data_IF_989050178631
#
_entry.id   IF_989050178631
#
_cell.length_a   1.000
_cell.length_b   1.000
_cell.length_c   1.000
_cell.angle_alpha   90.00
_cell.angle_beta   90.00
_cell.angle_gamma   90.00
#
_symmetry.space_group_name_H-M   'P 1'
#
loop_
_entity.id
_entity.type
_entity.pdbx_description
1 polymer ?
#
# COMPACT_ATOMS: atom_id res chain seq x y z
N UNK A 1 7.17 30.48 21.28
CA UNK A 1 8.20 28.84 20.15
C UNK A 1 7.19 28.41 19.27
N UNK A 2 7.09 29.38 18.35
CA UNK A 2 5.92 28.29 16.73
C UNK A 2 6.58 27.23 16.39
N UNK A 3 6.25 26.00 16.69
CA UNK A 3 6.63 24.53 15.84
C UNK A 3 6.53 25.05 14.52
N UNK A 4 7.63 24.45 13.76
CA UNK A 4 7.57 24.55 13.13
C UNK A 4 7.19 23.23 12.00
N UNK A 5 6.21 22.91 12.16
CA UNK A 5 5.01 22.03 11.97
C UNK A 5 4.51 21.86 10.51
N UNK A 6 3.73 23.39 10.27
CA UNK A 6 2.88 23.50 9.32
C UNK A 6 3.71 24.04 8.01
N UNK A 7 4.82 24.45 8.12
CA UNK A 7 5.54 24.33 6.79
C UNK A 7 6.08 23.32 6.40
N UNK A 8 6.76 22.09 7.09
CA UNK A 8 6.97 20.85 6.29
C UNK A 8 5.71 20.51 5.83
N UNK A 9 4.45 20.13 6.07
CA UNK A 9 3.27 19.44 5.92
C UNK A 9 3.09 20.25 4.31
N UNK A 10 2.90 21.48 3.81
CA UNK A 10 2.70 22.26 2.85
C UNK A 10 3.86 21.67 1.46
N UNK A 11 5.01 21.49 2.56
CA UNK A 11 6.59 21.30 1.67
C UNK A 11 6.21 19.95 1.01
N UNK A 12 5.89 18.87 1.64
CA UNK A 12 5.46 17.46 1.37
C UNK A 12 4.63 17.13 0.29
N UNK A 13 3.16 18.42 0.58
CA UNK A 13 2.17 17.89 -0.25
C UNK A 13 2.24 18.61 -1.65
N UNK A 14 3.31 19.45 -1.60
CA UNK A 14 3.72 20.56 -2.75
C UNK A 14 4.74 19.19 -3.56
N UNK A 15 5.78 19.16 -2.92
CA UNK A 15 6.43 18.13 -3.21
C UNK A 15 5.79 16.48 -4.44
N UNK A 16 4.38 15.99 -3.62
CA UNK A 16 3.48 15.32 -3.87
C UNK A 16 2.89 15.47 -5.17
N UNK A 17 2.70 16.78 -4.92
CA UNK A 17 1.60 17.07 -6.07
C UNK A 17 2.54 17.69 -7.18
N UNK A 18 3.61 17.92 -7.46
CA UNK A 18 4.82 18.23 -8.22
C UNK A 18 4.83 16.88 -8.59
N UNK A 19 5.11 15.67 -7.63
CA UNK A 19 5.38 14.72 -8.45
C UNK A 19 4.07 13.76 -9.13
N UNK A 20 2.85 14.11 -9.09
CA UNK A 20 1.72 13.95 -9.36
C UNK A 20 1.26 14.18 -10.67
N UNK A 21 1.76 15.98 -11.11
CA UNK A 21 1.31 16.64 -12.49
C UNK A 21 1.93 15.68 -13.66
N UNK A 22 2.88 14.99 -13.47
CA UNK A 22 3.66 14.35 -14.95
C UNK A 22 2.66 13.20 -15.19
N UNK A 23 1.56 13.03 -14.57
CA UNK A 23 0.78 11.58 -14.82
C UNK A 23 -0.58 12.59 -14.92
N UNK A 24 -0.83 13.78 -15.19
CA UNK A 24 -1.94 14.62 -15.54
C UNK A 24 -2.50 14.50 -17.32
N UNK A 25 -3.56 14.47 -17.15
CA UNK A 25 -4.13 14.13 -18.65
C UNK A 25 -4.22 15.78 -18.84
N UNK A 26 -4.20 16.05 -20.59
CA UNK A 26 -4.46 17.56 -20.63
C UNK A 26 -6.01 18.23 -20.13
N UNK A 27 -5.95 18.93 -19.46
CA UNK A 27 -7.15 19.92 -19.20
C UNK A 27 -7.75 19.17 -17.58
N UNK A 28 -7.00 18.07 -17.10
CA UNK A 28 -6.95 17.55 -15.99
C UNK A 28 -6.63 18.32 -14.62
N UNK A 29 -6.92 18.84 -13.76
CA UNK A 29 -6.75 19.28 -12.58
C UNK A 29 -6.31 18.81 -11.68
N UNK A 30 -5.40 18.84 -10.45
CA UNK A 30 -4.85 18.43 -9.64
C UNK A 30 -5.71 19.24 -8.28
N UNK A 31 -6.34 18.32 -7.73
CA UNK A 31 -6.96 18.91 -6.49
C UNK A 31 -5.83 19.15 -5.07
N UNK A 32 -5.53 17.49 -4.89
CA UNK A 32 -4.83 16.73 -3.71
C UNK A 32 -3.66 15.81 -3.97
N UNK A 33 -2.64 15.72 -3.19
CA UNK A 33 -2.41 14.53 -3.33
C UNK A 33 -1.29 13.86 -1.77
N UNK A 34 -1.98 12.87 -1.28
CA UNK A 34 -1.25 12.65 -0.12
C UNK A 34 -0.66 10.67 0.31
N UNK A 35 -0.19 11.14 1.28
CA UNK A 35 0.85 10.09 1.57
C UNK A 35 0.56 9.08 2.22
N UNK A 36 -0.36 7.63 2.03
CA UNK A 36 -1.43 6.76 1.89
C UNK A 36 -0.61 5.21 2.39
N UNK A 37 -1.16 4.91 3.21
CA UNK A 37 -0.26 3.51 3.59
C UNK A 37 -1.72 2.58 3.14
N UNK A 38 -1.63 1.24 2.87
CA UNK A 38 -2.92 0.05 3.04
C UNK A 38 -2.65 -0.09 4.41
N UNK A 39 -3.82 -0.25 5.09
CA UNK A 39 -3.95 -0.60 6.45
C UNK A 39 -3.16 -1.89 6.68
N UNK A 40 -2.33 -2.26 7.68
CA UNK A 40 -1.34 -3.31 7.96
C UNK A 40 -1.97 -4.71 8.22
N UNK A 41 -3.31 -4.37 8.26
CA UNK A 41 -4.08 -6.31 8.21
C UNK A 41 -4.56 -6.53 6.76
N UNK A 42 -4.83 -5.91 5.76
CA UNK A 42 -5.22 -5.76 4.32
C UNK A 42 -3.70 -6.99 4.13
N UNK A 43 -4.43 -7.81 3.53
CA UNK A 43 -3.84 -8.82 2.73
C UNK A 43 -2.57 -8.51 2.45
N UNK A 44 -1.00 -9.14 2.54
CA UNK A 44 0.39 -8.78 2.31
C UNK A 44 0.58 -9.51 1.16
N UNK A 45 -0.01 -11.05 1.03
CA UNK A 45 0.29 -11.64 -0.10
C UNK A 45 -0.57 -11.83 -1.19
N UNK A 46 -0.76 -12.06 -1.85
CA UNK A 46 -1.63 -11.97 -3.23
C UNK A 46 -1.41 -13.31 -3.60
N UNK A 47 -2.82 -14.04 -3.99
CA UNK A 47 -3.27 -15.23 -4.09
C UNK A 47 -2.24 -15.70 -5.69
N UNK A 48 -1.54 -16.91 -5.49
CA UNK A 48 -0.31 -16.99 -6.73
C UNK A 48 -1.15 -16.35 -8.17
N UNK A 49 -2.23 -16.78 -8.58
CA UNK A 49 -3.04 -16.25 -10.04
C UNK A 49 -3.03 -14.92 -10.26
N UNK A 50 -2.50 -13.90 -9.00
CA UNK A 50 -2.59 -12.34 -9.48
C UNK A 50 -1.47 -11.74 -9.09
N UNK A 51 -0.46 -12.18 -9.02
CA UNK A 51 1.35 -12.08 -8.86
C UNK A 51 1.89 -12.04 -10.07
N UNK A 52 2.22 -10.87 -10.62
CA UNK A 52 2.85 -10.29 -11.86
C UNK A 52 3.90 -11.23 -11.67
N UNK A 53 4.27 -12.11 -12.65
CA UNK A 53 5.70 -13.08 -12.72
C UNK A 53 6.82 -11.92 -12.79
N UNK A 54 8.33 -12.21 -11.99
CA UNK A 54 9.26 -11.05 -12.13
C UNK A 54 10.17 -12.55 -12.52
N UNK A 55 10.96 -12.52 -13.76
CA UNK A 55 11.37 -13.09 -13.87
C UNK A 55 12.83 -13.40 -13.09
N UNK A 56 13.16 -12.60 -13.12
CA UNK A 56 14.50 -11.65 -12.08
C UNK A 56 14.55 -12.55 -11.02
N UNK A 57 13.49 -12.55 -9.86
CA UNK A 57 13.78 -13.01 -8.74
C UNK A 57 13.25 -14.52 -8.58
N UNK A 58 12.56 -15.24 -10.08
CA UNK A 58 12.79 -16.67 -9.78
C UNK A 58 13.54 -17.03 -10.23
N UNK A 59 14.75 -16.61 -11.73
CA UNK A 59 15.92 -16.49 -12.06
C UNK A 59 17.10 -16.42 -10.62
N UNK A 60 17.24 -15.79 -9.61
CA UNK A 60 17.45 -15.42 -8.51
C UNK A 60 17.64 -16.51 -7.45
N UNK A 61 16.25 -17.06 -7.28
CA UNK A 61 15.96 -17.77 -6.12
C UNK A 61 16.36 -18.96 -6.66
N UNK A 62 15.91 -19.60 -7.61
CA UNK A 62 16.76 -20.99 -8.73
C UNK A 62 18.34 -21.16 -8.58
N UNK A 63 18.79 -20.17 -8.26
CA UNK A 63 20.41 -19.68 -8.30
C UNK A 63 20.62 -20.27 -7.09
N UNK A 64 19.81 -19.51 -6.31
CA UNK A 64 20.22 -19.77 -4.89
C UNK A 64 20.29 -20.88 -3.92
N UNK A 65 19.06 -21.53 -4.45
CA UNK A 65 18.78 -22.95 -4.06
C UNK A 65 19.80 -24.03 -4.52
N UNK A 66 20.42 -23.98 -5.66
CA UNK A 66 21.19 -24.82 -5.66
C UNK A 66 22.89 -24.69 -5.11
N UNK A 67 22.84 -23.27 -5.02
CA UNK A 67 24.37 -23.18 -4.36
C UNK A 67 23.96 -23.45 -2.78
N UNK A 68 22.77 -23.19 -1.98
CA UNK A 68 22.77 -23.93 -0.71
C UNK A 68 22.63 -25.35 -0.10
N UNK A 69 22.92 -26.04 -1.68
CA UNK A 69 22.93 -27.80 -1.51
C UNK A 69 24.23 -28.12 -1.17
N UNK A 70 24.88 -26.97 -2.16
CA UNK A 70 26.84 -27.70 -1.98
C UNK A 70 27.21 -26.98 -1.45
N UNK A 71 26.32 -26.32 0.05
CA UNK A 71 27.48 -25.88 1.17
C UNK A 71 27.10 -26.94 2.54
N UNK A 72 27.59 -27.74 2.98
CA UNK A 72 27.18 -28.73 4.12
C UNK A 72 26.74 -27.63 5.31
N UNK A 73 27.81 -26.55 6.01
CA UNK A 73 27.62 -25.43 6.26
C UNK A 73 26.17 -24.74 6.41
N UNK A 74 25.72 -23.96 5.01
CA UNK A 74 24.91 -23.23 4.86
C UNK A 74 23.19 -23.69 5.11
N UNK A 75 23.83 -25.54 4.71
CA UNK A 75 22.63 -26.78 5.17
C UNK A 75 22.06 -26.61 6.45
N UNK A 76 22.87 -26.89 7.41
CA UNK A 76 23.00 -27.15 8.69
C UNK A 76 22.46 -25.58 9.56
N UNK A 77 22.93 -24.44 9.10
CA UNK A 77 21.76 -23.12 9.70
C UNK A 77 21.04 -23.14 8.86
N UNK A 78 20.53 -23.40 7.82
CA UNK A 78 19.41 -23.43 6.98
C UNK A 78 18.31 -24.36 7.64
N UNK A 79 18.87 -25.17 8.01
CA UNK A 79 17.60 -26.87 8.84
C UNK A 79 17.39 -25.69 10.52
N UNK A 80 18.50 -25.26 11.22
CA UNK A 80 18.62 -24.97 12.16
C UNK A 80 17.57 -23.32 12.18
N UNK A 81 17.55 -22.44 11.34
CA UNK A 81 17.11 -21.25 11.36
C UNK A 81 15.65 -21.50 10.57
N UNK A 82 15.33 -22.08 9.49
CA UNK A 82 13.91 -22.62 8.92
C UNK A 82 13.30 -23.00 10.05
N UNK A 83 13.06 -23.77 11.51
CA UNK A 83 11.76 -23.36 12.35
C UNK A 83 11.76 -22.31 13.06
N UNK A 84 13.06 -21.61 13.42
CA UNK A 84 12.80 -20.85 14.07
C UNK A 84 12.66 -19.19 13.09
N UNK A 85 12.47 -19.27 12.21
CA UNK A 85 11.77 -18.06 11.22
C UNK A 85 10.49 -18.57 10.53
N UNK A 86 10.17 -20.27 10.80
CA UNK A 86 8.51 -20.44 11.02
C UNK A 86 7.73 -20.67 12.50
N UNK A 87 8.74 -20.47 13.21
CA UNK A 87 7.98 -19.91 14.80
C UNK A 87 7.86 -18.47 14.82
N UNK A 88 8.26 -17.45 14.64
CA UNK A 88 8.14 -16.45 14.15
C UNK A 88 7.18 -15.81 13.35
N UNK A 89 6.81 -16.50 12.01
CA UNK A 89 5.92 -16.55 11.24
C UNK A 89 4.78 -16.46 12.40
N UNK A 90 4.65 -17.92 12.40
CA UNK A 90 3.54 -18.44 13.25
C UNK A 90 3.29 -17.82 13.82
N UNK A 91 3.69 -17.03 15.19
CA UNK A 91 3.34 -16.31 16.08
C UNK A 91 2.87 -14.69 15.64
N UNK A 92 3.50 -14.33 14.74
CA UNK A 92 3.72 -12.81 14.20
C UNK A 92 2.19 -13.27 13.10
N UNK A 93 1.79 -14.19 12.62
CA UNK A 93 0.37 -14.57 11.96
C UNK A 93 -0.59 -14.46 12.94
N UNK A 94 -0.71 -15.52 13.97
CA UNK A 94 -1.70 -15.54 14.76
C UNK A 94 -1.48 -14.18 15.69
N UNK A 95 -0.43 -13.48 16.10
CA UNK A 95 -0.94 -11.94 16.87
C UNK A 95 -1.50 -11.12 15.67
N UNK A 96 -1.80 -11.33 14.64
CA UNK A 96 -2.58 -10.27 13.44
C UNK A 96 -3.47 -11.02 13.01
N UNK A 97 -3.84 -12.27 13.25
CA UNK A 97 -5.10 -12.50 13.19
C UNK A 97 -6.11 -12.63 14.42
N UNK A 98 -5.49 -12.46 15.72
CA UNK A 98 -5.99 -12.09 16.93
C UNK A 98 -6.25 -10.31 16.94
N UNK A 99 -5.23 -9.59 16.47
CA UNK A 99 -5.31 -8.23 16.38
C UNK A 99 -6.44 -7.64 15.58
N UNK A 100 -6.74 -8.67 14.56
CA UNK A 100 -7.45 -8.42 13.17
C UNK A 100 -9.02 -8.92 13.53
N UNK A 101 -9.15 -9.50 14.90
CA UNK A 101 -10.75 -9.51 14.80
C UNK A 101 -10.73 -8.22 16.21
N UNK A 102 -10.12 -7.86 16.91
CA UNK A 102 -9.97 -5.80 17.66
C UNK A 102 -10.11 -5.41 16.65
N UNK A 103 -9.53 -5.29 15.80
CA UNK A 103 -9.78 -3.94 14.96
C UNK A 103 -10.91 -3.86 13.82
N UNK A 104 -11.33 -4.85 13.85
CA UNK A 104 -12.76 -5.24 12.62
C UNK A 104 -11.73 -5.41 11.50
N UNK A 105 -13.50 -5.47 10.59
CA UNK A 105 -12.97 -5.64 9.12
C UNK A 105 -12.15 -4.69 8.79
N UNK A 106 -11.01 -4.58 7.86
CA UNK A 106 -10.11 -3.90 6.91
C UNK A 106 -10.04 -3.57 5.13
N UNK A 107 -11.02 -4.55 5.23
CA UNK A 107 -11.08 -4.63 3.37
C UNK A 107 -12.64 -5.88 3.61
N UNK A 108 -13.42 -5.77 2.31
CA UNK A 108 -14.11 -6.72 2.15
C UNK A 108 -14.50 -6.58 0.54
N UNK A 109 -15.05 -7.39 -0.13
CA UNK A 109 -15.36 -7.98 -1.77
C UNK A 109 -14.67 -8.88 -2.45
N UNK A 110 -13.37 -9.36 -1.87
CA UNK A 110 -12.78 -10.51 -2.41
C UNK A 110 -11.94 -9.38 -3.47
N UNK A 111 -11.14 -10.91 -4.27
CA UNK A 111 -9.91 -10.24 -4.97
C UNK A 111 -10.21 -9.71 -6.12
N UNK A 112 -11.39 -9.97 -7.04
CA UNK A 112 -12.00 -9.17 -7.74
C UNK A 112 -12.88 -8.25 -8.02
N UNK A 113 -12.93 -7.86 -6.67
CA UNK A 113 -13.71 -6.52 -6.37
C UNK A 113 -12.93 -5.61 -6.86
N UNK A 114 -13.63 -3.86 -6.81
CA UNK A 114 -12.76 -2.44 -6.48
C UNK A 114 -11.65 -2.63 -5.73
N UNK A 115 -12.27 -3.02 -4.56
CA UNK A 115 -11.35 -3.13 -3.56
C UNK A 115 -10.17 -3.72 -3.67
N UNK A 116 -10.45 -5.08 -4.52
CA UNK A 116 -9.27 -6.31 -4.58
C UNK A 116 -8.69 -5.60 -5.58
N UNK A 117 -8.84 -5.38 -6.95
CA UNK A 117 -8.17 -4.43 -7.52
C UNK A 117 -7.68 -2.94 -7.61
N UNK A 118 -7.74 -2.38 -6.35
CA UNK A 118 -7.12 -1.53 -5.83
C UNK A 118 -5.86 -1.88 -4.59
N UNK A 119 -6.13 -3.17 -3.96
CA UNK A 119 -4.78 -3.63 -3.56
C UNK A 119 -4.09 -4.43 -4.30
N UNK A 120 -4.35 -4.86 -5.60
CA UNK A 120 -3.47 -5.50 -6.59
C UNK A 120 -2.76 -4.58 -6.62
N UNK A 121 -3.24 -3.49 -7.48
CA UNK A 121 -2.67 -1.90 -7.75
C UNK A 121 -1.53 -1.54 -7.23
N UNK A 122 -1.72 -1.45 -5.57
CA UNK A 122 -1.15 -0.72 -4.51
C UNK A 122 0.22 -2.06 -4.58
N UNK A 123 -0.24 -3.14 -4.04
CA UNK A 123 0.61 -4.20 -3.69
C UNK A 123 1.93 -4.81 -4.97
N UNK A 124 1.03 -4.78 -6.45
CA UNK A 124 1.82 -5.30 -7.49
C UNK A 124 2.84 -3.92 -8.00
N UNK A 125 2.81 -2.85 -7.60
CA UNK A 125 3.53 -1.96 -8.26
C UNK A 125 4.89 -2.51 -8.82
N UNK A 126 5.17 -1.69 -9.84
CA UNK A 126 6.91 -2.16 -10.88
C UNK A 126 7.99 -2.06 -10.38
N UNK A 127 8.17 -1.82 -8.76
CA UNK A 127 9.62 -2.00 -8.09
C UNK A 127 9.65 -3.34 -7.26
N UNK A 128 11.33 -3.00 -8.27
CA UNK A 128 12.39 -4.16 -8.74
C UNK A 128 12.64 -4.89 -6.74
N UNK A 129 12.42 -4.49 -6.20
CA UNK A 129 12.49 -4.93 -4.74
C UNK A 129 12.05 -6.32 -4.59
N UNK A 130 12.70 -7.54 -3.91
CA UNK A 130 12.44 -8.31 -3.88
C UNK A 130 11.76 -8.99 -2.63
N UNK A 131 11.38 -8.00 -2.15
CA UNK A 131 10.43 -8.68 -0.74
C UNK A 131 9.06 -7.41 -0.72
N UNK A 132 7.86 -8.11 -1.04
CA UNK A 132 6.56 -7.85 -0.56
C UNK A 132 6.37 -5.76 -0.50
N UNK A 133 5.99 -5.39 -1.17
CA UNK A 133 4.53 -4.70 -1.06
C UNK A 133 5.05 -3.39 -0.87
N UNK A 134 4.57 -1.95 -1.24
CA UNK A 134 4.41 -1.20 -1.36
C UNK A 134 3.22 -0.48 0.17
N UNK A 135 4.51 -0.14 0.89
CA UNK A 135 3.84 0.65 2.40
C UNK A 135 3.57 1.54 2.33
N UNK A 136 3.90 2.04 1.54
CA UNK A 136 3.49 3.43 1.15
C UNK A 136 3.08 3.95 -0.22
N UNK A 137 2.19 4.47 -0.75
CA UNK A 137 2.05 4.74 -2.04
C UNK A 137 1.45 6.67 -2.14
N UNK A 138 1.17 7.28 -2.95
CA UNK A 138 0.61 8.43 -2.93
C UNK A 138 -0.64 8.28 -3.68
N UNK A 139 -2.00 9.16 -2.93
CA UNK A 139 -3.16 9.40 -3.03
C UNK A 139 -3.23 10.28 -4.13
N UNK A 140 -3.83 10.39 -5.45
CA UNK A 140 -3.57 11.71 -5.61
C UNK A 140 -5.01 11.96 -6.16
N UNK A 141 -5.72 12.67 -6.02
CA UNK A 141 -6.98 13.15 -6.80
C UNK A 141 -6.93 14.49 -7.44
N UNK A 142 -7.33 14.42 -8.41
CA UNK A 142 -7.92 15.14 -9.55
C UNK A 142 -9.39 15.21 -9.40
N UNK A 143 -10.11 15.90 -10.24
CA UNK A 143 -11.13 16.52 -10.77
C UNK A 143 -11.77 15.61 -11.52
N UNK A 144 -10.99 14.28 -11.99
CA UNK A 144 -11.43 13.08 -12.92
C UNK A 144 -11.28 11.72 -12.32
N UNK A 145 -10.77 11.82 -11.62
CA UNK A 145 -9.95 10.12 -11.44
C UNK A 145 -9.48 10.62 -9.81
N UNK A 146 -8.72 9.07 -9.36
CA UNK A 146 -7.90 9.00 -8.84
C UNK A 146 -6.55 8.07 -8.75
N UNK A 147 -5.59 9.01 -8.96
CA UNK A 147 -4.38 8.10 -9.30
C UNK A 147 -3.87 7.43 -8.04
N UNK A 148 -3.14 6.39 -7.92
CA UNK A 148 -2.06 5.87 -7.27
C UNK A 148 -0.58 5.84 -7.59
N UNK A 149 -0.02 6.42 -7.38
CA UNK A 149 1.45 6.89 -7.12
C UNK A 149 2.50 6.03 -6.31
N UNK A 150 3.69 5.39 -6.70
CA UNK A 150 4.23 5.50 -5.83
C UNK A 150 5.13 6.03 -5.32
N UNK A 151 5.61 5.99 -3.91
CA UNK A 151 5.73 7.60 -3.24
C UNK A 151 8.11 7.28 -3.97
N UNK A 152 8.37 8.46 -3.61
CA UNK A 152 9.76 8.90 -4.11
C UNK A 152 10.30 8.41 -2.57
N UNK A 153 11.72 7.58 -3.07
CA UNK A 153 12.58 7.26 -1.20
C UNK A 153 13.28 8.76 -1.57
N UNK A 154 13.95 9.37 -0.65
CA UNK A 154 14.82 10.31 -0.49
C UNK A 154 16.13 9.78 -0.64
N UNK A 155 16.54 8.36 -0.15
CA UNK A 155 17.89 7.66 -0.29
C UNK A 155 17.81 7.40 -1.47
N UNK A 156 16.86 6.98 -2.54
CA UNK A 156 17.05 6.95 -3.86
C UNK A 156 16.10 7.65 -4.69
N UNK A 157 15.82 8.69 -5.01
CA UNK A 157 15.06 9.10 -5.84
C UNK A 157 14.80 8.58 -7.18
N UNK A 158 13.55 8.36 -7.32
CA UNK A 158 12.89 7.90 -8.96
C UNK A 158 11.85 8.24 -8.78
N UNK A 159 11.79 8.08 -10.51
CA UNK A 159 10.51 9.08 -10.97
C UNK A 159 9.14 8.16 -10.52
N UNK A 160 8.01 8.59 -10.55
CA UNK A 160 7.02 8.28 -10.21
C UNK A 160 6.28 7.03 -11.08
N UNK A 161 6.20 6.26 -10.49
CA UNK A 161 5.23 5.66 -11.20
C UNK A 161 3.58 5.15 -10.79
N UNK A 162 2.99 5.44 -11.64
CA UNK A 162 1.68 4.74 -12.11
C UNK A 162 1.37 3.58 -11.74
N UNK A 163 0.89 3.37 -9.96
CA UNK A 163 0.13 1.74 -9.69
C UNK A 163 -1.03 1.05 -10.14
N UNK A 164 -1.92 2.36 -10.60
CA UNK A 164 -3.34 2.36 -10.72
C UNK A 164 -4.36 3.13 -10.91
N UNK A 165 -5.10 3.62 -11.81
CA UNK A 165 -5.80 4.48 -11.52
C UNK A 165 -7.09 4.25 -11.52
N UNK A 166 -8.32 4.70 -10.74
CA UNK A 166 -10.01 4.57 -10.37
C UNK A 166 -10.86 6.14 -11.38
N UNK A 167 -11.47 5.78 -12.14
CA UNK A 167 -12.34 6.82 -12.37
C UNK A 167 -12.98 7.64 -11.09
N UNK A 168 -13.16 8.80 -11.44
CA UNK A 168 -14.14 9.52 -10.15
C UNK A 168 -15.68 8.63 -10.39
N UNK A 169 -16.69 8.24 -9.09
CA UNK A 169 -17.68 8.01 -9.62
C UNK A 169 -17.57 6.48 -9.09
N UNK A 170 -16.56 5.66 -9.50
CA UNK A 170 -16.35 4.74 -8.95
C UNK A 170 -15.81 4.01 -7.62
N UNK A 171 -15.58 5.28 -7.15
CA UNK A 171 -15.37 5.56 -5.39
C UNK A 171 -15.67 6.09 -4.70
N UNK A 172 -16.06 6.15 -3.33
CA UNK A 172 -16.65 7.28 -2.38
C UNK A 172 -16.11 7.17 -0.97
N UNK A 173 -16.27 8.07 -0.06
CA UNK A 173 -15.65 7.47 1.42
C UNK A 173 -16.91 6.67 2.00
N UNK A 174 -16.62 5.58 2.62
CA UNK A 174 -17.74 4.88 3.37
C UNK A 174 -18.35 5.51 4.48
N UNK A 175 -19.68 5.41 4.37
CA UNK A 175 -20.31 6.23 5.34
C UNK A 175 -20.36 5.49 6.53
N UNK A 176 -19.99 3.86 6.67
CA UNK A 176 -19.86 3.41 8.04
C UNK A 176 -18.86 3.61 9.11
N UNK A 177 -19.04 4.51 10.02
CA UNK A 177 -17.40 4.86 10.91
C UNK A 177 -16.89 3.89 11.52
N UNK A 178 -15.12 3.85 11.41
CA UNK A 178 -14.58 3.24 12.29
C UNK A 178 -14.46 3.55 13.27
N UNK A 179 -14.09 2.55 14.34
CA UNK A 179 -14.43 2.40 15.60
C UNK A 179 -13.03 4.17 16.39
N UNK A 180 -13.20 4.57 17.10
CA UNK A 180 -12.56 6.07 17.63
C UNK A 180 -10.95 5.67 17.46
N UNK A 181 -10.79 5.01 18.16
CA UNK A 181 -9.75 4.22 18.23
C UNK A 181 -8.57 4.60 16.54
N UNK A 182 -9.04 4.27 15.89
CA UNK A 182 -8.54 4.51 14.56
C UNK A 182 -8.05 5.54 13.91
N UNK A 183 -7.78 6.53 14.32
CA UNK A 183 -7.76 8.35 14.01
C UNK A 183 -7.00 8.71 12.30
N UNK A 184 -6.22 7.71 12.26
CA UNK A 184 -5.49 8.15 11.12
C UNK A 184 -5.96 6.88 9.87
N UNK A 185 -7.07 6.53 9.93
CA UNK A 185 -7.63 5.98 9.18
C UNK A 185 -8.94 6.26 8.21
N UNK A 186 -9.09 5.85 6.82
CA UNK A 186 -9.53 6.39 5.51
C UNK A 186 -10.10 5.35 5.27
N UNK A 187 -11.74 4.98 4.98
CA UNK A 187 -12.12 3.90 4.22
C UNK A 187 -12.24 4.53 2.69
N UNK A 188 -12.53 3.47 2.02
CA UNK A 188 -12.78 3.46 0.73
C UNK A 188 -13.28 2.74 0.15
N UNK A 189 -14.90 3.22 -0.16
CA UNK A 189 -15.78 2.07 -0.78
C UNK A 189 -16.03 2.50 -2.44
N UNK A 190 -16.50 1.13 -2.82
CA UNK A 190 -16.20 1.07 -4.93
C UNK A 190 -17.97 0.66 -4.77
N UNK A 191 -18.25 1.20 -6.01
CA UNK A 191 -19.56 0.86 -6.31
C UNK A 191 -20.06 -0.45 -6.69
N UNK A 192 -19.31 -1.66 -6.66
CA UNK A 192 -19.33 -2.63 -6.07
C UNK A 192 -19.78 -3.08 -4.57
N UNK A 193 -20.08 -2.33 -3.96
CA UNK A 193 -20.06 -2.19 -2.34
C UNK A 193 -19.33 -2.87 -1.37
N UNK A 194 -17.73 -3.08 -2.40
CA UNK A 194 -16.09 -3.44 -1.75
C UNK A 194 -16.01 -2.08 -1.17
N UNK A 195 -15.26 -2.63 -0.23
CA UNK A 195 -14.36 -1.40 0.80
C UNK A 195 -13.10 -1.85 1.00
N UNK A 196 -12.14 -1.10 1.10
CA UNK A 196 -11.05 -1.40 1.76
C UNK A 196 -10.45 0.24 2.53
N UNK A 197 -9.81 -0.27 4.19
CA UNK A 197 -9.55 0.57 4.99
C UNK A 197 -7.89 1.22 4.63
N UNK A 198 -7.79 2.36 4.03
CA UNK A 198 -6.10 3.21 4.10
C UNK A 198 -6.00 3.68 5.44
N UNK A 199 -4.86 3.75 6.02
CA UNK A 199 -4.02 4.46 6.86
C UNK A 199 -3.17 5.90 6.44
N UNK A 200 -3.96 7.33 6.22
CA UNK A 200 -3.23 8.41 6.20
C UNK A 200 -1.77 8.49 7.15
N UNK A 201 -0.56 8.98 6.46
CA UNK A 201 0.68 9.12 6.80
C UNK A 201 0.69 10.16 8.12
N UNK A 202 -0.19 10.77 8.06
CA UNK A 202 -0.18 11.75 9.53
C UNK A 202 -1.87 12.11 9.54
N UNK A 203 -2.48 12.39 10.51
CA UNK A 203 -3.91 12.18 11.13
C UNK A 203 -4.44 13.45 10.65
N UNK A 204 -3.32 15.12 10.63
CA UNK A 204 -4.58 15.94 10.03
C UNK A 204 -4.97 15.79 8.76
N UNK A 205 -4.42 14.88 7.77
CA UNK A 205 -5.09 14.53 6.35
C UNK A 205 -6.09 13.74 6.02
N UNK A 206 -6.69 12.99 7.11
CA UNK A 206 -7.77 12.35 7.27
C UNK A 206 -9.02 13.02 7.27
N UNK A 207 -8.98 14.35 7.83
CA UNK A 207 -10.46 15.32 7.20
C UNK A 207 -10.82 15.75 6.01
N UNK A 208 -9.27 16.48 5.52
CA UNK A 208 -9.09 16.71 3.83
C UNK A 208 -8.93 15.51 3.18
N UNK A 209 -8.89 14.34 3.37
CA UNK A 209 -9.19 13.10 2.44
C UNK A 209 -10.71 12.65 1.96
N UNK A 210 -11.22 13.13 3.45
CA UNK A 210 -12.79 11.98 3.62
C UNK A 210 -13.71 13.66 3.04
N UNK A 211 -13.03 14.58 2.98
CA UNK A 211 -13.61 15.64 2.60
C UNK A 211 -13.94 15.36 0.56
N UNK A 212 -12.54 14.72 0.17
CA UNK A 212 -12.34 15.16 -1.14
C UNK A 212 -12.93 13.56 -1.65
N UNK A 213 -13.16 12.55 -0.74
CA UNK A 213 -13.77 11.22 -1.47
C UNK A 213 -15.29 11.41 -1.21
N UNK A 214 -15.61 12.26 -0.83
CA UNK A 214 -17.69 12.47 -0.73
C UNK A 214 -18.05 12.04 0.94
#
# INVERSE_FOLDING_TARGET
MTHPYPERLQQEGAQLAEHSRGFLLPGESLVAAFGMRLDQFVPEVLPRRYRTPKPEADAAARLKGGWRLLNPVIWVMYVVSVPAGLGEAACSGTWRGIRRLFRGKVWHGGWESGAGHFVRAVRTGPSYSSGHGHKSYVLTVTDRRLLLLTTSSTVLPRPAQLLGELPRGQFARRRASHPPRHKDRVDIAFTDGSWVALEAERRIQVEQIASLLG
#
